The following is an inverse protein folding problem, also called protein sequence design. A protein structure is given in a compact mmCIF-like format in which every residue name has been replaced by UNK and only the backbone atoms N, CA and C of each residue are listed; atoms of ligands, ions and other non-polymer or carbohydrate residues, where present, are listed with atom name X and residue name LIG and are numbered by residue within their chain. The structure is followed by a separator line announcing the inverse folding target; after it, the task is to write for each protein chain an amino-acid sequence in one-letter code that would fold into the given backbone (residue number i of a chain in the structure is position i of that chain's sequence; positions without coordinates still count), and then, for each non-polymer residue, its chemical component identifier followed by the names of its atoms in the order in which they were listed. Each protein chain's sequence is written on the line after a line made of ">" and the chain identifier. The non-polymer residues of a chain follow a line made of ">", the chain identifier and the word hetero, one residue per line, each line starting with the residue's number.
data_IF_726276447827
#
_entry.id   IF_726276447827
#
_cell.length_a   1.000
_cell.length_b   1.000
_cell.length_c   1.000
_cell.angle_alpha   90.00
_cell.angle_beta   90.00
_cell.angle_gamma   90.00
#
_symmetry.space_group_name_H-M   'P 1'
#
loop_
_entity.id
_entity.type
_entity.pdbx_description
1 polymer ?
#
# COMPACT_ATOMS: atom_id res chain seq x y z
N UNK A 1 -24.07 -0.29 -32.62
CA UNK A 1 -23.83 0.02 -31.46
C UNK A 1 -23.98 -1.32 -30.35
N UNK A 2 -25.04 -1.95 -30.61
CA UNK A 2 -25.22 -2.88 -29.52
C UNK A 2 -23.81 -3.89 -29.22
N UNK A 3 -23.38 -4.15 -30.67
CA UNK A 3 -22.03 -5.23 -30.34
C UNK A 3 -20.94 -4.61 -29.75
N UNK A 4 -20.54 -3.19 -29.75
CA UNK A 4 -20.13 -2.55 -29.26
C UNK A 4 -19.56 -1.86 -28.01
N UNK A 5 -21.45 -2.05 -27.65
CA UNK A 5 -21.77 -2.01 -26.01
C UNK A 5 -21.15 -3.10 -25.23
N UNK A 6 -21.79 -4.23 -26.10
CA UNK A 6 -21.67 -5.76 -25.52
C UNK A 6 -20.04 -6.01 -25.16
N UNK A 7 -18.74 -6.17 -26.04
CA UNK A 7 -17.87 -5.82 -25.80
C UNK A 7 -17.02 -5.58 -25.14
N UNK A 8 -17.32 -3.92 -25.12
CA UNK A 8 -16.62 -2.94 -23.92
C UNK A 8 -17.59 -3.46 -22.70
N UNK A 9 -18.68 -3.75 -22.05
CA UNK A 9 -19.53 -4.62 -20.97
C UNK A 9 -18.28 -5.90 -20.69
N UNK A 10 -18.21 -6.33 -21.52
CA UNK A 10 -17.42 -7.83 -21.18
C UNK A 10 -16.26 -7.83 -20.80
N UNK A 11 -15.33 -6.80 -20.87
CA UNK A 11 -13.85 -6.04 -20.96
C UNK A 11 -14.17 -5.70 -19.76
N UNK A 12 -15.09 -4.39 -19.42
CA UNK A 12 -15.03 -4.35 -18.08
C UNK A 12 -15.72 -5.17 -16.77
N UNK A 13 -16.42 -6.13 -17.12
CA UNK A 13 -16.74 -7.20 -16.33
C UNK A 13 -15.21 -7.91 -15.73
N UNK A 14 -14.82 -8.40 -17.17
CA UNK A 14 -13.02 -9.27 -16.76
C UNK A 14 -11.76 -8.30 -15.87
N UNK A 15 -12.59 -6.65 -15.85
CA UNK A 15 -11.01 -6.07 -15.19
C UNK A 15 -11.60 -6.05 -13.62
N UNK A 16 -12.61 -5.79 -13.67
CA UNK A 16 -13.87 -6.13 -12.36
C UNK A 16 -13.61 -7.30 -11.48
N UNK A 17 -13.77 -8.66 -12.28
CA UNK A 17 -13.42 -9.92 -11.73
C UNK A 17 -11.88 -10.02 -11.47
N UNK A 18 -11.17 -9.71 -11.96
CA UNK A 18 -9.54 -9.10 -11.88
C UNK A 18 -9.41 -8.67 -10.79
N UNK A 19 -9.66 -7.40 -11.09
CA UNK A 19 -9.49 -6.50 -9.71
C UNK A 19 -10.00 -6.94 -8.31
N UNK A 20 -11.40 -7.42 -8.25
CA UNK A 20 -11.85 -7.81 -7.27
C UNK A 20 -10.73 -9.29 -6.88
N UNK A 21 -10.22 -10.04 -7.32
CA UNK A 21 -9.47 -11.51 -7.32
C UNK A 21 -8.22 -10.51 -6.73
N UNK A 22 -7.28 -9.91 -7.26
CA UNK A 22 -6.25 -9.28 -7.01
C UNK A 22 -6.20 -8.25 -5.50
N UNK A 23 -7.63 -7.54 -5.63
CA UNK A 23 -7.78 -7.21 -4.46
C UNK A 23 -8.33 -8.08 -2.68
N UNK A 24 -8.33 -8.79 -3.31
CA UNK A 24 -8.48 -10.26 -2.17
C UNK A 24 -7.60 -10.58 -1.40
N UNK A 25 -6.44 -10.88 -2.22
CA UNK A 25 -5.61 -11.70 -2.10
C UNK A 25 -4.15 -10.13 -1.59
N UNK A 26 -4.32 -9.11 -1.87
CA UNK A 26 -3.77 -7.62 -1.84
C UNK A 26 -3.95 -7.42 -0.21
N UNK A 27 -5.83 -7.40 0.06
CA UNK A 27 -6.19 -6.93 0.81
C UNK A 27 -6.35 -7.45 2.25
N UNK A 28 -6.09 -9.02 2.14
CA UNK A 28 -5.47 -10.45 2.96
C UNK A 28 -4.68 -9.78 3.26
N UNK A 29 -3.11 -9.41 2.22
CA UNK A 29 -2.05 -9.28 3.13
C UNK A 29 -1.67 -7.96 3.74
N UNK A 30 -2.33 -6.80 3.46
CA UNK A 30 -2.67 -5.39 3.79
C UNK A 30 -2.78 -5.65 5.44
N UNK A 31 -3.84 -6.50 5.74
CA UNK A 31 -4.85 -7.20 6.77
C UNK A 31 -3.86 -7.62 7.71
N UNK A 32 -3.30 -8.39 7.63
CA UNK A 32 -1.95 -9.15 7.84
C UNK A 32 -0.48 -8.41 8.28
N UNK A 33 0.01 -7.30 7.39
CA UNK A 33 0.40 -6.59 7.73
C UNK A 33 0.44 -5.39 8.80
N UNK A 34 -0.75 -4.88 8.77
CA UNK A 34 -1.55 -3.80 9.86
C UNK A 34 -1.41 -4.63 10.95
N UNK A 35 -1.88 -5.80 11.11
CA UNK A 35 -1.30 -6.49 12.51
C UNK A 35 -0.08 -6.64 13.22
N UNK A 36 0.72 -7.38 11.99
CA UNK A 36 2.07 -7.25 12.40
C UNK A 36 2.79 -6.67 12.52
N UNK A 37 2.56 -4.82 12.24
CA UNK A 37 3.15 -3.87 12.62
C UNK A 37 2.89 -3.46 13.83
N UNK A 38 1.47 -3.67 13.75
CA UNK A 38 0.24 -3.30 15.29
C UNK A 38 0.76 -4.01 16.40
N UNK A 39 1.48 -5.07 16.38
CA UNK A 39 1.79 -6.39 17.48
C UNK A 39 3.18 -6.20 17.37
N UNK A 40 4.28 -5.17 16.79
CA UNK A 40 5.26 -5.16 16.87
C UNK A 40 5.97 -3.78 17.86
N UNK A 41 4.94 -2.75 17.14
CA UNK A 41 4.51 -1.98 17.56
C UNK A 41 4.68 -1.67 19.53
N UNK A 42 3.19 -2.45 20.18
CA UNK A 42 3.08 -3.01 21.03
C UNK A 42 3.80 -3.40 21.83
N UNK A 43 4.57 -4.60 21.32
CA UNK A 43 5.91 -5.25 22.20
C UNK A 43 6.75 -4.60 22.44
N UNK A 44 7.11 -3.38 21.28
CA UNK A 44 8.02 -2.15 21.95
C UNK A 44 8.04 -1.83 22.72
N UNK A 45 6.70 -0.88 22.90
CA UNK A 45 6.03 0.10 23.92
C UNK A 45 6.35 -0.54 25.28
N UNK A 46 5.26 -1.51 25.41
CA UNK A 46 6.45 -2.84 26.51
C UNK A 46 7.56 -3.24 26.71
N UNK A 47 8.60 -3.06 26.18
CA UNK A 47 9.99 -3.36 26.27
C UNK A 47 10.65 -2.49 25.82
N UNK A 48 10.69 -1.44 26.13
CA UNK A 48 11.84 0.01 25.86
C UNK A 48 13.37 -0.71 25.14
N UNK A 49 13.50 -1.51 26.01
CA UNK A 49 15.37 -2.24 25.61
C UNK A 49 15.76 -2.29 24.59
N UNK A 50 14.18 -3.03 23.54
CA UNK A 50 14.12 -3.23 22.49
C UNK A 50 14.64 -2.37 21.56
N UNK A 51 14.93 -1.14 21.70
CA UNK A 51 15.43 0.70 21.01
C UNK A 51 17.27 0.13 20.98
N UNK A 52 17.51 -0.66 22.01
CA UNK A 52 18.90 -0.83 22.00
C UNK A 52 19.34 -1.41 21.00
N UNK A 53 18.64 -2.59 20.62
CA UNK A 53 18.71 -3.52 19.50
C UNK A 53 18.66 -3.04 17.88
N UNK A 54 18.60 -1.56 17.90
CA UNK A 54 17.71 -1.20 16.66
C UNK A 54 19.18 -1.43 15.27
N UNK A 55 20.61 -0.88 15.99
CA UNK A 55 21.57 -1.18 15.51
C UNK A 55 22.31 -2.59 14.30
N UNK A 56 21.74 -3.60 15.62
CA UNK A 56 21.86 -4.79 14.91
C UNK A 56 20.85 -5.03 14.10
N UNK A 57 19.19 -4.50 14.70
CA UNK A 57 18.33 -4.53 13.70
C UNK A 57 18.80 -4.36 12.27
N UNK A 58 19.24 -3.41 11.89
CA UNK A 58 19.89 -2.77 10.73
C UNK A 58 20.62 -3.69 10.09
N UNK A 59 21.58 -4.33 10.53
CA UNK A 59 22.37 -5.22 10.18
C UNK A 59 22.00 -6.20 9.62
N UNK A 60 21.11 -7.15 10.49
CA UNK A 60 19.87 -7.81 9.66
C UNK A 60 19.41 -8.08 8.52
N UNK A 61 18.53 -6.49 8.48
CA UNK A 61 17.69 -5.90 7.57
C UNK A 61 18.58 -6.34 6.09
N UNK A 62 20.25 -5.31 6.12
CA UNK A 62 20.88 -5.60 5.22
C UNK A 62 21.50 -6.98 4.81
N UNK A 63 22.14 -7.96 5.49
CA UNK A 63 22.07 -8.99 5.06
C UNK A 63 20.92 -9.75 5.02
N UNK A 64 19.70 -9.59 4.92
CA UNK A 64 18.76 -9.84 4.88
C UNK A 64 18.64 -9.61 3.30
N UNK A 65 18.43 -8.71 2.25
CA UNK A 65 18.58 -7.77 1.30
C UNK A 65 19.72 -8.23 0.67
N UNK A 66 21.60 -8.35 1.26
CA UNK A 66 22.17 -8.96 0.60
C UNK A 66 22.38 -10.72 0.02
N UNK A 67 21.63 -10.66 1.06
CA UNK A 67 21.31 -12.92 0.34
C UNK A 67 19.92 -13.05 -0.46
N UNK A 68 19.00 -12.12 -0.34
CA UNK A 68 17.89 -11.96 -1.42
C UNK A 68 18.80 -11.23 -2.81
N UNK A 69 19.88 -10.91 -2.97
CA UNK A 69 20.26 -10.06 -4.18
C UNK A 69 19.47 -8.87 -4.33
N UNK A 70 18.77 -8.32 -3.56
CA UNK A 70 17.96 -7.14 -3.25
C UNK A 70 18.86 -5.95 -3.10
N UNK A 71 19.97 -5.53 -3.21
CA UNK A 71 20.97 -4.24 -2.63
C UNK A 71 21.16 -3.46 -3.38
N UNK A 72 19.89 -3.37 -4.38
CA UNK A 72 19.89 -2.27 -5.27
C UNK A 72 18.63 -2.16 -5.37
N UNK A 73 17.53 -2.36 -4.37
CA UNK A 73 16.26 -2.31 -4.81
C UNK A 73 16.24 -0.63 -4.20
N UNK A 74 15.36 -0.04 -4.84
CA UNK A 74 15.64 1.23 -4.88
C UNK A 74 14.43 2.02 -3.97
N UNK A 75 13.38 0.89 -3.32
CA UNK A 75 12.11 0.73 -2.45
C UNK A 75 11.10 1.27 -3.31
N UNK A 76 10.11 1.98 -2.90
CA UNK A 76 9.41 2.44 -3.82
C UNK A 76 9.58 3.21 -5.70
N UNK A 77 10.16 3.65 -5.25
CA UNK A 77 11.45 3.69 -6.80
C UNK A 77 10.97 2.38 -7.85
N UNK A 78 11.77 1.18 -7.49
CA UNK A 78 11.11 0.27 -8.27
C UNK A 78 10.29 -0.65 -8.63
N UNK A 79 9.16 0.22 -7.95
CA UNK A 79 7.52 -0.17 -8.22
C UNK A 79 7.11 1.04 -9.53
N UNK A 80 7.67 2.10 -9.00
CA UNK A 80 7.07 3.51 -9.83
C UNK A 80 8.14 2.70 -11.59
N UNK A 81 8.94 2.47 -11.84
CA UNK A 81 9.56 1.98 -12.95
C UNK A 81 9.37 0.60 -13.70
N UNK A 82 8.68 -0.41 -12.71
CA UNK A 82 7.73 -1.61 -13.10
C UNK A 82 6.93 -0.96 -13.68
N UNK A 83 6.10 -0.01 -12.91
CA UNK A 83 4.71 0.02 -13.91
C UNK A 83 5.04 1.30 -15.10
N UNK A 84 6.20 1.95 -15.36
CA UNK A 84 6.64 2.32 -16.82
C UNK A 84 6.86 1.43 -17.44
N UNK A 85 7.39 0.22 -17.10
CA UNK A 85 8.00 -0.64 -18.21
C UNK A 85 9.12 -0.79 -18.01
N UNK A 86 10.30 -0.39 -17.25
CA UNK A 86 11.79 -0.42 -17.11
C UNK A 86 12.25 -1.13 -16.53
N UNK A 87 11.69 -1.90 -15.91
CA UNK A 87 11.89 -2.89 -15.00
C UNK A 87 11.68 -3.89 -14.58
N UNK A 88 11.24 -5.57 -14.84
CA UNK A 88 10.43 -6.29 -14.26
C UNK A 88 10.65 -6.20 -12.77
N UNK A 89 9.35 -6.65 -11.95
CA UNK A 89 9.37 -6.76 -10.35
C UNK A 89 9.22 -8.19 -9.91
N UNK A 90 10.46 -8.20 -9.04
CA UNK A 90 10.56 -9.49 -8.11
C UNK A 90 9.35 -9.40 -7.56
N UNK A 91 9.26 -10.56 -7.42
CA UNK A 91 7.96 -10.96 -6.46
C UNK A 91 8.56 -11.32 -4.87
N UNK A 92 9.86 -11.49 -4.78
CA UNK A 92 10.36 -11.34 -3.18
C UNK A 92 10.50 -10.24 -2.68
N UNK A 93 10.03 -9.13 -3.69
CA UNK A 93 10.59 -7.57 -2.95
C UNK A 93 9.21 -7.62 -1.62
N UNK A 94 8.05 -7.83 -1.96
CA UNK A 94 7.12 -8.10 -1.00
C UNK A 94 6.92 -8.82 0.68
N UNK A 95 7.56 -9.87 0.73
CA UNK A 95 8.23 -10.84 2.36
C UNK A 95 9.00 -9.96 2.29
N UNK A 96 9.87 -9.94 1.37
CA UNK A 96 11.40 -8.43 2.42
C UNK A 96 11.29 -7.35 2.69
N UNK A 97 10.38 -6.63 2.45
CA UNK A 97 9.58 -5.02 2.70
C UNK A 97 8.58 -5.62 4.17
N UNK A 98 7.90 -7.22 3.86
CA UNK A 98 6.85 -7.06 5.08
C UNK A 98 7.82 -6.75 6.31
N UNK A 99 8.96 -8.60 6.51
CA UNK A 99 9.38 -8.77 7.15
C UNK A 99 10.94 -7.34 7.61
N UNK A 100 11.20 -6.38 6.89
CA UNK A 100 12.11 -5.21 7.17
C UNK A 100 11.13 -4.32 7.81
N UNK A 101 10.25 -4.20 7.67
CA UNK A 101 9.05 -3.12 8.21
C UNK A 101 8.57 -3.38 9.31
N UNK A 102 8.66 -4.62 9.56
CA UNK A 102 8.28 -5.33 10.79
C UNK A 102 9.07 -5.62 12.09
N UNK A 103 10.54 -5.59 11.70
CA UNK A 103 11.75 -5.46 12.59
C UNK A 103 11.63 -3.85 12.65
N UNK A 104 11.74 -3.36 12.25
CA UNK A 104 11.77 -1.95 11.83
C UNK A 104 11.35 -1.27 13.38
N UNK A 105 9.63 -1.33 13.37
CA UNK A 105 8.96 -1.14 14.10
C UNK A 105 9.15 -1.64 15.36
N UNK A 106 9.34 -2.95 15.72
CA UNK A 106 10.08 -3.60 16.53
C UNK A 106 10.89 -3.27 17.42
N UNK A 107 11.89 -2.80 16.61
CA UNK A 107 12.81 -2.18 17.44
C UNK A 107 13.23 -0.44 17.67
N UNK A 108 11.85 -0.11 17.30
CA UNK A 108 11.86 1.58 17.62
C UNK A 108 11.87 2.50 16.62
N UNK A 109 12.47 1.93 15.34
CA UNK A 109 12.58 2.85 13.99
C UNK A 109 11.56 3.04 13.56
N UNK A 110 11.91 4.39 12.26
CA UNK A 110 10.61 5.01 12.11
C UNK A 110 10.59 4.37 10.30
N UNK A 111 9.98 3.90 10.14
CA UNK A 111 9.46 3.15 8.47
C UNK A 111 8.00 3.38 8.22
N UNK A 112 8.48 4.35 7.23
CA UNK A 112 7.07 4.63 6.17
C UNK A 112 5.85 3.14 5.87
N UNK A 113 4.78 3.16 6.34
CA UNK A 113 4.27 1.99 6.19
C UNK A 113 3.12 2.23 4.84
N UNK A 114 3.13 3.37 4.10
CA UNK A 114 2.85 3.91 2.81
C UNK A 114 3.88 3.44 1.70
N UNK A 115 5.42 3.35 1.96
CA UNK A 115 6.17 2.69 0.76
C UNK A 115 6.22 1.34 0.90
N UNK A 116 5.92 1.09 2.18
CA UNK A 116 5.27 -0.47 2.19
C UNK A 116 4.56 -1.28 1.54
N UNK A 117 3.43 -0.40 1.85
CA UNK A 117 1.95 -0.69 1.62
C UNK A 117 1.92 -1.05 -0.43
N UNK A 118 2.77 0.32 -0.82
CA UNK A 118 2.93 0.40 -2.70
C UNK A 118 3.92 -1.30 -2.93
N UNK A 119 4.68 -1.34 -2.05
CA UNK A 119 5.86 -2.65 -2.68
C UNK A 119 5.03 -3.45 -2.43
N UNK A 120 4.12 -3.97 -1.25
CA UNK A 120 3.65 -5.22 -0.91
C UNK A 120 2.55 -5.21 -2.23
N UNK A 121 1.95 -4.42 -2.43
CA UNK A 121 0.52 -4.22 -2.96
C UNK A 121 0.70 -4.76 -4.48
N UNK A 122 2.00 -3.81 -5.08
CA UNK A 122 3.08 -3.51 -6.30
C UNK A 122 3.44 -4.63 -7.02
N UNK A 123 3.63 -5.85 -5.85
CA UNK A 123 4.54 -6.79 -5.88
C UNK A 123 4.14 -7.82 -7.58
N UNK A 124 2.59 -7.68 -7.68
CA UNK A 124 1.71 -9.06 -8.09
C UNK A 124 2.02 -9.46 -9.82
N UNK A 125 2.75 -8.81 -10.63
CA UNK A 125 2.42 -8.87 -11.93
C UNK A 125 2.67 -7.70 -12.92
N UNK A 126 1.82 -7.03 -13.40
CA UNK A 126 1.57 -6.61 -15.24
C UNK A 126 1.34 -5.27 -14.67
N UNK A 127 1.55 -4.29 -15.46
CA UNK A 127 1.40 -3.01 -15.54
C UNK A 127 -0.17 -1.94 -14.44
N UNK A 128 -1.05 -2.96 -15.02
CA UNK A 128 -2.31 -2.72 -14.46
C UNK A 128 -2.78 -3.28 -13.19
N UNK A 129 -1.94 -4.74 -12.79
CA UNK A 129 -2.23 -5.44 -11.32
C UNK A 129 -1.55 -4.63 -11.01
N UNK A 130 -0.48 -4.05 -10.82
CA UNK A 130 0.61 -3.29 -9.49
C UNK A 130 -0.21 -2.34 -9.37
N UNK A 131 -0.76 -1.24 -10.14
CA UNK A 131 -1.35 -0.22 -9.89
C UNK A 131 -2.54 -0.42 -8.81
N UNK A 132 -3.42 -1.63 -9.42
CA UNK A 132 -4.59 -2.04 -8.51
C UNK A 132 -4.34 -2.56 -7.11
N UNK A 133 -3.10 -3.77 -7.06
CA UNK A 133 -2.73 -3.83 -5.68
C UNK A 133 -2.25 -2.71 -4.77
N UNK A 134 -1.19 -1.43 -5.49
CA UNK A 134 -0.74 -0.57 -4.97
C UNK A 134 -2.29 0.06 -3.87
N UNK A 135 -3.44 0.27 -4.73
CA UNK A 135 -4.51 0.98 -4.37
C UNK A 135 -5.38 0.47 -3.76
N UNK A 136 -5.13 -1.05 -3.67
CA UNK A 136 -5.66 -2.29 -2.48
C UNK A 136 -5.24 -1.72 -1.26
N UNK A 137 -3.79 -2.14 -1.67
CA UNK A 137 -3.17 -2.28 -0.07
C UNK A 137 -2.84 -0.81 1.00
N UNK A 138 -3.46 0.27 0.42
CA UNK A 138 -3.07 1.27 0.68
C UNK A 138 -4.63 1.85 1.48
N UNK A 139 -5.48 1.46 0.80
CA UNK A 139 -6.92 1.47 0.88
C UNK A 139 -7.15 0.65 2.17
N UNK A 140 -6.66 -0.88 2.38
CA UNK A 140 -6.77 -1.64 3.17
C UNK A 140 -6.08 -1.23 4.76
N UNK A 141 -5.00 -0.36 4.28
CA UNK A 141 -4.06 0.25 5.94
C UNK A 141 -4.72 1.33 6.24
N UNK A 142 -5.12 2.09 5.17
CA UNK A 142 -5.27 3.84 5.78
C UNK A 142 -6.90 3.95 5.29
N UNK A 143 -7.82 3.48 5.01
CA UNK A 143 -9.26 3.26 5.38
C UNK A 143 -10.00 4.36 4.17
N UNK A 144 -8.69 4.62 3.52
CA UNK A 144 -9.53 5.75 2.43
C UNK A 144 -9.39 5.02 0.65
N UNK A 145 -10.30 4.38 0.43
CA UNK A 145 -10.31 3.56 -1.07
C UNK A 145 -10.74 4.89 -2.24
N UNK A 146 -11.12 5.75 -1.85
CA UNK A 146 -10.72 6.89 -3.48
C UNK A 146 -9.67 7.37 -3.45
N UNK A 147 -8.85 8.12 -1.77
CA UNK A 147 -7.31 8.37 -1.87
C UNK A 147 -6.28 7.47 -2.96
N UNK A 148 -6.65 6.34 -2.25
CA UNK A 148 -5.78 5.29 -2.84
C UNK A 148 -6.06 4.79 -4.04
N UNK A 149 -7.10 5.17 -5.04
CA UNK A 149 -7.31 4.81 -6.00
C UNK A 149 -6.31 6.04 -7.14
N UNK A 150 -6.74 7.41 -6.57
CA UNK A 150 -6.34 8.32 -6.52
C UNK A 150 -4.69 8.63 -7.17
N UNK A 151 -4.79 8.00 -5.86
CA UNK A 151 -2.79 8.20 -5.57
C UNK A 151 -2.60 6.99 -6.31
N UNK A 152 -3.10 5.83 -6.71
CA UNK A 152 -2.46 5.05 -7.43
C UNK A 152 -2.61 5.33 -8.71
N UNK A 153 -3.55 5.72 -9.42
CA UNK A 153 -3.40 6.37 -10.75
C UNK A 153 -2.30 7.12 -11.63
N UNK A 154 -2.21 8.07 -10.27
CA UNK A 154 -1.27 9.70 -10.68
C UNK A 154 0.33 9.16 -10.13
N UNK A 155 0.70 7.95 -9.20
CA UNK A 155 1.86 8.49 -8.58
C UNK A 155 2.89 7.96 -9.29
N UNK A 156 2.60 6.87 -10.63
CA UNK A 156 2.97 6.36 -11.78
C UNK A 156 3.67 7.50 -12.47
N UNK A 157 3.25 8.57 -12.85
CA UNK A 157 3.54 9.83 -13.75
C UNK A 157 3.32 10.79 -13.47
N UNK A 158 4.05 12.01 -13.10
CA UNK A 158 3.77 12.46 -12.57
C UNK A 158 3.14 13.86 -13.82
N UNK A 159 1.52 14.32 -14.11
CA UNK A 159 1.35 15.27 -14.68
C UNK A 159 0.63 14.18 -15.32
N UNK A 160 0.53 12.98 -15.68
CA UNK A 160 0.13 12.19 -16.37
C UNK A 160 -1.12 11.17 -15.62
N UNK A 161 -2.52 11.16 -15.71
CA UNK A 161 -3.61 10.01 -14.81
C UNK A 161 -3.82 8.91 -16.13
N UNK A 162 -3.36 8.26 -14.94
CA UNK A 162 -3.75 6.60 -16.10
C UNK A 162 -4.94 6.29 -16.10
N UNK A 163 -6.32 6.86 -16.79
CA UNK A 163 -7.67 6.63 -16.41
C UNK A 163 -7.81 5.33 -16.73
N UNK A 164 -7.07 4.41 -17.53
CA UNK A 164 -7.26 3.12 -17.76
C UNK A 164 -7.42 2.28 -16.63
N UNK A 165 -6.78 2.59 -16.01
CA UNK A 165 -7.02 2.26 -14.61
C UNK A 165 -7.64 2.27 -13.06
N UNK A 166 -8.63 3.47 -13.53
CA UNK A 166 -8.97 4.25 -12.01
C UNK A 166 -10.27 2.91 -12.09
N UNK A 167 -11.01 2.30 -12.69
CA UNK A 167 -11.97 1.22 -12.85
C UNK A 167 -11.19 0.26 -11.71
N UNK A 168 -10.02 -0.43 -12.27
CA UNK A 168 -9.28 -1.82 -11.65
C UNK A 168 -8.72 -1.02 -10.02
N UNK A 169 -8.57 -0.29 -10.11
CA UNK A 169 -7.94 0.62 -9.09
C UNK A 169 -8.92 0.50 -8.20
N UNK A 170 -10.28 1.49 -8.59
CA UNK A 170 -11.51 1.39 -7.42
C UNK A 170 -11.88 0.56 -6.83
N UNK A 171 -12.13 -0.66 -7.71
CA UNK A 171 -12.18 -2.01 -7.29
C UNK A 171 -11.78 -2.79 -6.34
N UNK A 172 -10.60 -3.16 -6.56
CA UNK A 172 -9.42 -3.35 -6.21
C UNK A 172 -9.22 -2.63 -4.41
N UNK A 173 -9.67 -1.10 -4.48
CA UNK A 173 -9.49 -0.24 -3.06
C UNK A 173 -10.63 -0.59 -2.44
N UNK A 174 -11.62 -0.70 -3.18
CA UNK A 174 -12.92 -0.77 -2.38
C UNK A 174 -13.08 -2.57 -1.74
N UNK A 175 -12.40 -2.89 -2.50
CA UNK A 175 -12.24 -4.51 -2.20
C UNK A 175 -11.49 -4.80 -0.65
N UNK A 176 -10.52 -4.27 -0.66
CA UNK A 176 -9.61 -4.14 0.36
C UNK A 176 -10.01 -3.44 1.00
N UNK A 177 -10.53 -2.40 1.40
CA UNK A 177 -10.90 -1.81 2.45
C UNK A 177 -12.26 -2.62 3.07
N UNK A 178 -13.36 -3.36 2.16
CA UNK A 178 -14.16 -4.19 3.00
C UNK A 178 -13.60 -5.08 3.78
N UNK A 179 -12.38 -5.86 3.08
CA UNK A 179 -11.81 -7.00 3.74
C UNK A 179 -10.75 -6.24 5.12
N UNK A 180 -10.84 -5.22 5.10
CA UNK A 180 -9.70 -4.39 6.58
C UNK A 180 -10.91 -4.25 7.64
N UNK A 181 -12.47 -3.51 6.71
CA UNK A 181 -13.31 -3.64 7.50
C UNK A 181 -13.63 -4.95 8.25
N UNK A 182 -14.13 -6.02 7.41
CA UNK A 182 -14.47 -7.33 8.08
C UNK A 182 -13.73 -7.44 8.96
N UNK A 183 -12.27 -7.20 9.52
CA UNK A 183 -11.13 -7.27 9.92
C UNK A 183 -10.96 -7.15 11.24
N UNK A 184 -11.71 -5.92 11.50
CA UNK A 184 -12.10 -5.08 12.22
C UNK A 184 -10.86 -3.94 12.34
N UNK A 185 -10.62 -3.47 11.39
CA UNK A 185 -9.09 -2.60 11.09
C UNK A 185 -9.89 -1.60 11.46
N UNK A 186 -9.51 -0.24 12.02
CA UNK A 186 -10.04 1.01 12.10
C UNK A 186 -9.37 2.17 11.09
N UNK A 187 -10.41 2.71 10.17
CA UNK A 187 -9.37 3.99 9.74
C UNK A 187 -8.32 4.37 10.32
N UNK A 188 -6.88 5.31 10.13
CA UNK A 188 -6.06 5.99 11.03
C UNK A 188 -6.68 7.12 11.52
N UNK A 189 -7.57 7.80 12.39
CA UNK A 189 -8.10 8.93 12.98
C UNK A 189 -7.27 9.47 13.75
N UNK A 190 -6.91 10.78 13.74
CA UNK A 190 -6.52 11.24 14.90
C UNK A 190 -7.83 12.54 15.20
N UNK A 191 -7.92 12.40 16.74
CA UNK A 191 -9.09 13.06 17.24
C UNK A 191 -8.50 14.87 17.74
N UNK A 192 -8.74 15.57 16.82
CA UNK A 192 -8.55 17.06 17.18
C UNK A 192 -9.21 17.75 17.37
N UNK A 193 -9.05 17.97 18.57
CA UNK A 193 -9.50 18.97 19.74
C UNK A 193 -9.47 20.38 19.21
N UNK A 194 -10.35 21.15 19.66
CA UNK A 194 -10.00 22.81 19.92
C UNK A 194 -9.90 22.93 18.24
N UNK A 195 -10.64 22.73 17.16
CA UNK A 195 -10.72 23.49 16.19
C UNK A 195 -11.52 24.84 15.92
N UNK A 196 -10.69 25.77 15.66
CA UNK A 196 -11.15 27.03 15.87
C UNK A 196 -12.14 27.26 14.52
N UNK A 197 -13.92 27.62 14.91
CA UNK A 197 -14.55 27.83 14.94
C UNK A 197 -14.16 28.89 13.21
N UNK A 198 -14.58 28.29 11.42
CA UNK A 198 -14.03 29.04 10.78
C UNK A 198 -15.43 30.08 10.51
N UNK A 199 -15.28 31.13 11.35
CA UNK A 199 -15.70 32.23 10.91
C UNK A 199 -14.86 33.08 10.01
N UNK A 200 -15.72 33.54 8.60
CA UNK A 200 -15.60 34.67 8.14
C UNK A 200 -14.33 35.61 8.48
N UNK A 201 -14.91 36.09 9.79
CA UNK A 201 -13.84 37.38 10.36
C UNK A 201 -12.62 36.75 10.97
N UNK A 202 -12.65 35.38 10.90
CA UNK A 202 -11.18 34.68 11.23
C UNK A 202 -9.95 33.96 10.37
N UNK A 203 -10.99 34.76 9.03
CA UNK A 203 -10.01 34.46 7.96
C UNK A 203 -9.31 35.61 7.34
N UNK A 204 -9.26 36.76 8.11
CA UNK A 204 -9.08 37.76 7.32
C UNK A 204 -8.07 38.43 8.81
N UNK A 205 -7.49 37.51 9.16
CA UNK A 205 -6.35 37.49 10.59
C UNK A 205 -4.74 36.78 10.15
#
# INVERSE_FOLDING_TARGET
>A
WIERARSTLSVCAKWVMLATAVGSVVGVMGVVFHFAVEIATHQRMEHPWLLLLLPLGGVAIALLYQKTGMEKDMGTNTILEAVRGEQPLRLRTAPLIFISTVLTHLLGGSSGREGAALQIGGSLGAKMVIMCGMSTCFSALFGTPLTATIFAVEVVSVGVMQYAALLPCLMGALTGYGIAQVCGIAPTAFAVSGIPQLNFLSASQ
#
